data_IF_106320969839
#
_entry.id   IF_106320969839
#
_cell.length_a   1.000
_cell.length_b   1.000
_cell.length_c   1.000
_cell.angle_alpha   90.00
_cell.angle_beta   90.00
_cell.angle_gamma   90.00
#
_symmetry.space_group_name_H-M   'P 1'
#
loop_
_entity.id
_entity.type
_entity.pdbx_description
1 polymer ?
#
# COMPACT_ATOMS: atom_id res chain seq x y z
N UNK A 1 -0.86 33.03 -11.69
CA UNK A 1 0.04 33.08 -10.29
C UNK A 1 1.21 32.45 -10.71
N UNK A 2 2.32 33.41 -10.15
CA UNK A 2 4.06 32.60 -10.46
C UNK A 2 4.65 32.29 -9.23
N UNK A 3 4.04 31.08 -8.63
CA UNK A 3 4.80 30.74 -7.57
C UNK A 3 5.31 29.44 -7.16
N UNK A 4 6.68 29.88 -6.69
CA UNK A 4 7.64 28.75 -6.69
C UNK A 4 7.32 27.32 -6.20
N UNK A 5 7.89 25.95 -6.52
CA UNK A 5 7.53 24.84 -6.69
C UNK A 5 7.31 24.68 -5.07
N UNK A 6 8.20 24.66 -4.31
CA UNK A 6 8.21 25.01 -2.41
C UNK A 6 6.82 25.48 -2.17
N UNK A 7 6.37 26.17 -2.55
CA UNK A 7 5.25 26.96 -1.85
C UNK A 7 3.50 26.06 -2.29
N UNK A 8 3.85 25.05 -3.35
CA UNK A 8 2.70 24.57 -3.89
C UNK A 8 2.72 22.83 -3.81
N UNK A 9 4.12 22.60 -2.42
CA UNK A 9 3.74 21.24 -2.31
C UNK A 9 4.29 20.79 -1.08
N UNK A 10 4.39 19.41 -0.55
CA UNK A 10 4.77 19.00 0.97
C UNK A 10 5.72 18.11 0.62
N UNK A 11 6.48 18.17 1.37
CA UNK A 11 8.20 16.91 1.24
C UNK A 11 7.64 16.04 1.68
N UNK A 12 6.49 15.10 1.51
CA UNK A 12 6.00 13.71 1.48
C UNK A 12 5.18 13.09 -0.11
N UNK A 13 5.35 11.59 -0.06
CA UNK A 13 4.34 11.10 -0.92
C UNK A 13 2.91 11.91 -1.30
N UNK A 14 3.02 12.01 -2.61
CA UNK A 14 1.66 12.27 -3.00
C UNK A 14 1.13 13.95 -1.97
N UNK A 15 2.49 14.79 -1.61
CA UNK A 15 2.54 16.27 -1.32
C UNK A 15 1.77 17.37 -2.21
N UNK A 16 0.41 17.60 -1.45
CA UNK A 16 0.00 18.63 -2.40
C UNK A 16 -1.21 18.39 -3.31
N UNK A 17 -1.37 16.98 -3.51
CA UNK A 17 -2.22 16.62 -3.84
C UNK A 17 -3.24 15.80 -2.90
N UNK A 18 -2.77 14.51 -1.97
CA UNK A 18 -3.37 14.19 -1.41
C UNK A 18 -3.38 14.51 0.56
N UNK A 19 -3.99 14.63 1.60
CA UNK A 19 -4.12 14.76 2.74
C UNK A 19 -3.68 13.94 3.55
N UNK A 20 -2.41 13.78 4.84
CA UNK A 20 -1.55 13.13 5.51
C UNK A 20 -2.51 12.07 5.91
N UNK A 21 -3.54 12.06 6.11
CA UNK A 21 -4.18 10.71 6.60
C UNK A 21 -4.95 9.98 5.88
N UNK A 22 -5.01 10.74 4.74
CA UNK A 22 -5.20 9.80 3.48
C UNK A 22 -4.55 8.68 3.08
N UNK A 23 -2.94 9.57 3.15
CA UNK A 23 -1.83 9.01 2.37
C UNK A 23 -1.62 7.64 3.27
N UNK A 24 -1.25 7.73 4.76
CA UNK A 24 -1.06 6.73 5.76
C UNK A 24 -2.51 5.69 5.65
N UNK A 25 -3.38 5.77 5.23
CA UNK A 25 -4.57 4.52 5.27
C UNK A 25 -4.29 4.02 4.17
N UNK A 26 -3.75 4.83 2.75
CA UNK A 26 -3.02 4.31 1.28
C UNK A 26 -2.26 3.15 1.73
N UNK A 27 -0.99 4.16 2.46
CA UNK A 27 -0.48 2.95 2.83
C UNK A 27 -0.63 1.64 3.49
N UNK A 28 -1.57 1.49 4.74
CA UNK A 28 -2.00 0.43 5.73
C UNK A 28 -2.71 -0.22 4.49
N UNK A 29 -3.12 0.13 4.04
CA UNK A 29 -4.38 -0.95 2.84
C UNK A 29 -3.48 -1.47 1.88
N UNK A 30 -2.51 -1.22 1.57
CA UNK A 30 -1.79 -1.64 0.36
C UNK A 30 -1.32 -2.64 0.85
N UNK A 31 -0.27 -2.33 1.76
CA UNK A 31 0.46 -3.34 2.66
C UNK A 31 -0.24 -4.86 3.03
N UNK A 32 -1.38 -4.27 3.74
CA UNK A 32 -2.77 -5.47 4.77
C UNK A 32 -3.22 -6.22 3.39
N UNK A 33 -3.30 -5.44 1.99
CA UNK A 33 -3.56 -6.74 0.84
C UNK A 33 -2.69 -7.20 0.32
N UNK A 34 -1.32 -6.92 0.27
CA UNK A 34 -0.57 -7.61 -0.48
C UNK A 34 -0.28 -8.58 0.40
N UNK A 35 -0.05 -8.70 2.24
CA UNK A 35 0.07 -9.74 2.65
C UNK A 35 -1.05 -10.43 3.11
N UNK A 36 -2.57 -10.24 2.83
CA UNK A 36 -3.46 -11.19 2.69
C UNK A 36 -3.31 -12.33 1.45
N UNK A 37 -2.30 -11.54 0.37
CA UNK A 37 -2.47 -11.99 -1.03
C UNK A 37 -1.36 -13.50 -0.69
N UNK A 38 -0.30 -12.76 -0.10
CA UNK A 38 0.81 -13.61 0.29
C UNK A 38 0.35 -14.74 1.05
N UNK A 39 0.22 -14.73 2.18
CA UNK A 39 -0.88 -15.96 3.04
C UNK A 39 -1.89 -16.57 2.36
N UNK A 40 -2.72 -16.32 1.89
CA UNK A 40 -3.74 -17.10 0.79
C UNK A 40 -3.11 -17.94 -0.42
N UNK A 41 -2.04 -17.46 -0.85
CA UNK A 41 -1.21 -18.09 -1.61
C UNK A 41 -0.18 -19.25 -1.17
N UNK A 42 0.14 -18.81 0.28
CA UNK A 42 1.10 -19.77 0.39
C UNK A 42 -0.17 -21.19 1.75
N UNK A 43 -1.05 -20.63 1.95
CA UNK A 43 -1.59 -21.57 2.53
C UNK A 43 -2.66 -22.92 1.05
N UNK A 44 -2.78 -22.25 0.02
CA UNK A 44 -3.38 -23.34 -0.90
C UNK A 44 -2.22 -23.89 -1.29
N UNK A 45 -1.11 -23.29 -1.38
CA UNK A 45 0.01 -24.59 -1.68
C UNK A 45 0.51 -25.45 -0.69
N UNK A 46 0.27 -25.06 0.92
CA UNK A 46 0.30 -26.12 1.76
C UNK A 46 -0.85 -27.15 1.83
N UNK A 47 -2.25 -26.55 1.51
CA UNK A 47 -2.65 -27.81 1.34
C UNK A 47 -3.20 -28.79 -0.07
N UNK A 48 -2.51 -28.14 -0.72
CA UNK A 48 -2.15 -28.80 -2.11
C UNK A 48 -1.43 -30.08 -1.68
N UNK A 49 -0.04 -29.68 -1.20
CA UNK A 49 0.92 -30.57 -0.64
C UNK A 49 0.54 -31.57 0.05
N UNK A 50 -0.84 -31.51 0.74
CA UNK A 50 -0.90 -32.11 2.12
C UNK A 50 -2.03 -33.09 1.32
N UNK A 51 -2.44 -32.91 0.28
CA UNK A 51 -3.63 -33.77 -0.19
C UNK A 51 -2.94 -34.20 -0.99
N UNK A 52 -1.37 -34.51 -1.65
CA UNK A 52 -0.67 -35.62 -2.26
C UNK A 52 0.43 -36.31 -1.65
N UNK A 53 0.33 -36.28 -0.55
CA UNK A 53 1.27 -36.67 0.75
C UNK A 53 -0.42 -38.41 1.07
#
# INVERSE_FOLDING_TARGET
MRLSKKKKHVSRAYGGSICAKCVHDRIKHAFLIEEQKIVVKVWKTQTQSQKSK
#
